data_IF_193498866681
#
_entry.id   IF_193498866681
#
_cell.length_a   1.000
_cell.length_b   1.000
_cell.length_c   1.000
_cell.angle_alpha   90.00
_cell.angle_beta   90.00
_cell.angle_gamma   90.00
#
_symmetry.space_group_name_H-M   'P 1'
#
loop_
_entity.id
_entity.type
_entity.pdbx_description
1 polymer ?
#
# COMPACT_ATOMS: atom_id res chain seq x y z
N UNK A 1 -21.97 26.94 -29.34
CA UNK A 1 -21.84 25.57 -29.54
C UNK A 1 -21.47 25.02 -28.15
N UNK A 2 -22.38 24.28 -27.72
CA UNK A 2 -21.84 24.20 -25.96
C UNK A 2 -21.75 23.01 -26.14
N UNK A 3 -20.14 22.61 -25.75
CA UNK A 3 -19.72 21.16 -25.89
C UNK A 3 -19.94 20.90 -24.24
N UNK A 4 -21.02 19.84 -23.93
CA UNK A 4 -21.08 19.22 -22.97
C UNK A 4 -20.18 18.24 -22.82
N UNK A 5 -18.66 18.81 -22.13
CA UNK A 5 -17.73 17.87 -21.85
C UNK A 5 -18.40 16.53 -20.52
N UNK A 6 -18.47 15.40 -21.04
CA UNK A 6 -19.00 13.98 -20.23
C UNK A 6 -17.82 14.34 -19.46
N UNK A 7 -18.08 14.03 -18.39
CA UNK A 7 -17.09 13.51 -17.04
C UNK A 7 -16.30 12.50 -17.81
N UNK A 8 -14.53 12.76 -17.23
CA UNK A 8 -14.33 11.59 -17.90
C UNK A 8 -14.45 10.60 -16.63
N UNK A 9 -13.98 9.45 -17.31
CA UNK A 9 -14.34 7.53 -16.03
C UNK A 9 -13.24 8.41 -15.37
N UNK A 10 -12.48 9.06 -15.21
CA UNK A 10 -11.33 9.71 -13.64
C UNK A 10 -12.22 10.13 -13.25
N UNK A 11 -12.38 10.97 -13.01
CA UNK A 11 -13.78 12.08 -12.52
C UNK A 11 -14.95 11.18 -11.90
N UNK A 12 -15.47 10.33 -12.37
CA UNK A 12 -16.12 9.04 -11.83
C UNK A 12 -15.36 8.04 -10.65
N UNK A 13 -14.19 7.25 -10.89
CA UNK A 13 -13.06 6.93 -9.89
C UNK A 13 -13.49 7.70 -8.37
N UNK A 14 -12.00 8.70 -9.07
CA UNK A 14 -12.11 9.52 -7.66
C UNK A 14 -13.13 9.94 -6.83
N UNK A 15 -14.43 10.19 -7.76
CA UNK A 15 -15.67 10.09 -7.00
C UNK A 15 -15.97 9.33 -6.10
N UNK A 16 -15.79 8.03 -6.50
CA UNK A 16 -16.27 6.77 -6.14
C UNK A 16 -15.57 6.40 -4.96
N UNK A 17 -13.86 6.60 -5.04
CA UNK A 17 -13.34 6.84 -3.49
C UNK A 17 -13.88 7.76 -3.00
N UNK A 18 -14.30 9.14 -3.06
CA UNK A 18 -15.01 9.98 -2.00
C UNK A 18 -15.64 9.41 -1.51
N UNK A 19 -16.89 8.36 -1.78
CA UNK A 19 -17.73 7.95 -1.39
C UNK A 19 -17.28 6.72 -0.29
N UNK A 20 -16.44 5.83 -0.80
CA UNK A 20 -15.64 4.74 0.07
C UNK A 20 -15.25 5.55 1.29
N UNK A 21 -14.39 6.84 1.14
CA UNK A 21 -13.99 7.92 2.25
C UNK A 21 -15.35 7.80 3.01
N UNK A 22 -16.23 8.88 2.85
CA UNK A 22 -17.51 8.92 3.47
C UNK A 22 -18.01 7.75 3.93
N UNK A 23 -18.56 6.43 3.47
CA UNK A 23 -19.21 5.45 4.35
C UNK A 23 -18.14 5.07 5.50
N UNK A 24 -16.82 5.33 5.43
CA UNK A 24 -16.40 4.77 6.74
C UNK A 24 -16.46 5.79 7.67
N UNK A 25 -17.20 7.00 7.66
CA UNK A 25 -17.16 7.97 8.65
C UNK A 25 -18.41 8.17 9.12
N UNK A 26 -19.66 7.62 8.35
CA UNK A 26 -20.62 7.58 8.91
C UNK A 26 -21.59 6.30 8.41
N UNK A 27 -21.84 5.51 9.64
CA UNK A 27 -22.62 4.34 9.63
C UNK A 27 -24.02 4.64 9.32
N UNK A 28 -24.60 5.70 9.04
CA UNK A 28 -25.58 5.70 8.79
C UNK A 28 -25.82 5.82 7.65
N UNK A 29 -25.07 6.17 6.34
CA UNK A 29 -24.95 6.06 4.75
C UNK A 29 -24.98 4.64 4.53
N UNK A 30 -24.47 3.61 5.44
CA UNK A 30 -24.62 2.05 5.12
C UNK A 30 -25.75 1.25 5.10
N UNK A 31 -27.06 2.28 5.89
CA UNK A 31 -28.08 1.78 5.86
C UNK A 31 -29.35 2.19 4.58
N UNK A 32 -29.18 2.98 3.59
CA UNK A 32 -29.70 3.59 2.79
C UNK A 32 -29.55 2.97 1.48
N UNK A 33 -28.39 2.44 1.50
CA UNK A 33 -28.48 1.61 0.49
C UNK A 33 -28.67 0.25 0.88
N UNK A 34 -29.77 0.07 -0.22
CA UNK A 34 -30.54 -1.87 -0.19
C UNK A 34 -29.25 -2.95 -0.15
N UNK A 35 -29.51 -3.69 0.72
CA UNK A 35 -28.79 -4.90 0.78
C UNK A 35 -29.17 -5.39 -0.33
N UNK A 36 -28.75 -5.45 -1.44
CA UNK A 36 -28.35 -6.55 -2.93
C UNK A 36 -27.10 -7.18 -2.32
N UNK A 37 -27.07 -7.89 -2.34
CA UNK A 37 -25.90 -8.60 -1.36
C UNK A 37 -24.96 -9.11 -2.84
N UNK A 38 -24.20 -7.89 -3.94
CA UNK A 38 -23.46 -7.64 -4.59
C UNK A 38 -21.71 -7.42 -4.06
N UNK A 39 -21.41 -9.27 -3.76
CA UNK A 39 -20.14 -9.41 -3.55
C UNK A 39 -19.20 -9.40 -4.51
N UNK A 40 -19.23 -8.33 -5.35
CA UNK A 40 -17.82 -8.21 -6.39
C UNK A 40 -17.43 -6.86 -5.62
N UNK A 41 -16.21 -6.80 -6.56
CA UNK A 41 -14.82 -5.83 -6.35
C UNK A 41 -15.44 -4.04 -6.60
N UNK A 42 -15.62 -2.98 -5.74
CA UNK A 42 -16.18 -1.53 -5.76
C UNK A 42 -15.09 -0.44 -5.40
N UNK A 43 -15.06 0.26 -6.49
CA UNK A 43 -14.14 1.50 -5.80
C UNK A 43 -14.86 2.29 -5.30
N UNK A 44 -16.18 2.27 -4.50
CA UNK A 44 -16.43 2.79 -4.14
C UNK A 44 -17.05 2.43 -2.66
N UNK A 45 -15.99 1.63 -2.10
CA UNK A 45 -16.27 0.65 -0.63
C UNK A 45 -14.75 0.31 -0.57
N UNK A 46 -14.96 0.05 0.91
CA UNK A 46 -13.08 -0.62 0.81
C UNK A 46 -13.61 -2.22 1.27
N UNK A 47 -12.94 -2.72 0.26
CA UNK A 47 -13.11 -4.18 0.07
C UNK A 47 -12.69 -5.07 0.40
N UNK A 48 -13.23 -6.04 0.93
CA UNK A 48 -12.46 -7.38 1.97
C UNK A 48 -11.21 -8.18 1.68
N UNK A 49 -9.67 -8.96 1.86
CA UNK A 49 -8.65 -9.25 1.34
C UNK A 49 -9.18 -10.18 0.48
N UNK A 50 -10.64 -10.86 0.72
CA UNK A 50 -11.44 -11.80 -0.13
C UNK A 50 -11.82 -11.61 -1.53
N UNK A 51 -12.02 -10.47 -1.50
CA UNK A 51 -12.71 -9.63 -2.24
C UNK A 51 -11.91 -9.11 -4.00
N UNK A 52 -10.58 -8.53 -2.41
CA UNK A 52 -9.41 -7.95 -3.40
C UNK A 52 -8.88 -9.15 -4.61
N UNK A 53 -8.61 -10.53 -3.98
CA UNK A 53 -7.47 -11.30 -4.16
C UNK A 53 -8.60 -11.72 -5.48
N UNK A 54 -9.74 -11.95 -5.59
CA UNK A 54 -10.79 -12.33 -6.34
C UNK A 54 -10.79 -11.36 -7.42
N UNK A 55 -10.34 -9.83 -7.51
CA UNK A 55 -10.38 -9.51 -8.41
C UNK A 55 -9.01 -9.29 -9.00
N UNK A 56 -8.24 -9.33 -8.67
CA UNK A 56 -6.51 -9.59 -8.59
C UNK A 56 -6.66 -10.57 -10.21
N UNK A 57 -7.19 -11.48 -9.52
CA UNK A 57 -7.42 -13.22 -10.55
C UNK A 57 -8.16 -12.49 -11.96
N UNK A 58 -9.14 -11.76 -11.59
CA UNK A 58 -9.84 -11.29 -12.48
C UNK A 58 -9.03 -10.32 -13.87
N UNK A 59 -8.53 -9.39 -12.83
CA UNK A 59 -7.39 -8.52 -13.61
C UNK A 59 -6.54 -9.14 -14.40
N UNK A 60 -5.92 -9.77 -13.88
CA UNK A 60 -4.59 -11.08 -14.26
C UNK A 60 -5.48 -11.93 -15.96
N UNK A 61 -7.02 -12.24 -15.48
CA UNK A 61 -7.38 -13.35 -16.67
C UNK A 61 -8.15 -12.44 -17.93
N UNK A 62 -8.31 -11.13 -17.37
CA UNK A 62 -8.73 -9.45 -18.49
C UNK A 62 -7.81 -9.56 -19.49
N UNK A 63 -6.66 -9.47 -18.89
CA UNK A 63 -5.66 -8.67 -19.62
C UNK A 63 -3.94 -9.13 -19.40
N UNK A 64 -4.05 -10.63 -19.67
CA UNK A 64 -2.98 -11.42 -19.67
C UNK A 64 -1.67 -11.09 -20.16
N UNK A 65 -2.00 -10.17 -21.46
CA UNK A 65 -0.44 -9.57 -21.97
C UNK A 65 0.31 -8.59 -21.27
N UNK A 66 -0.79 -8.08 -20.66
CA UNK A 66 -0.36 -6.96 -19.60
C UNK A 66 0.16 -6.70 -18.36
N UNK A 67 -0.99 -7.48 -17.93
CA UNK A 67 -0.62 -8.20 -16.11
C UNK A 67 -0.29 -9.59 -15.71
N UNK A 68 0.90 -9.82 -14.96
CA UNK A 68 1.38 -10.92 -14.29
C UNK A 68 1.08 -10.86 -13.16
N UNK A 69 0.06 -12.04 -12.47
CA UNK A 69 0.10 -11.88 -10.99
C UNK A 69 0.92 -13.02 -10.47
N UNK A 70 1.88 -12.25 -9.03
CA UNK A 70 3.29 -13.23 -8.94
C UNK A 70 2.57 -13.42 -7.05
N UNK A 71 2.65 -14.51 -6.93
CA UNK A 71 2.92 -14.99 -5.21
C UNK A 71 3.86 -14.85 -4.50
N UNK A 72 4.52 -14.01 -4.00
CA UNK A 72 5.65 -14.00 -3.35
C UNK A 72 5.85 -14.52 -2.04
N UNK A 73 4.81 -14.67 -1.43
CA UNK A 73 4.66 -15.54 -0.15
C UNK A 73 3.63 -16.23 0.15
N UNK A 74 3.75 -16.45 1.20
CA UNK A 74 1.94 -16.69 2.39
C UNK A 74 1.96 -16.34 3.75
N UNK A 75 1.68 -15.39 4.36
CA UNK A 75 1.48 -15.20 5.88
C UNK A 75 1.15 -15.75 6.85
N UNK A 76 1.41 -15.18 8.35
CA UNK A 76 1.07 -16.53 9.32
C UNK A 76 -0.60 -17.47 8.89
N UNK A 77 -1.49 -16.62 8.67
CA UNK A 77 -2.84 -17.36 8.51
C UNK A 77 -2.63 -18.17 7.07
N UNK A 78 -1.83 -18.27 6.40
CA UNK A 78 -2.16 -18.93 5.04
C UNK A 78 -2.47 -18.74 4.04
N UNK A 79 -2.65 -17.17 3.63
CA UNK A 79 -3.31 -16.02 2.80
C UNK A 79 -1.98 -15.70 1.51
N UNK A 80 -2.34 -15.92 0.60
CA UNK A 80 -1.03 -15.49 -0.30
C UNK A 80 -0.74 -13.59 -0.49
N UNK A 81 0.42 -13.63 -0.86
CA UNK A 81 1.16 -11.97 -1.06
C UNK A 81 1.38 -12.17 -2.83
N UNK A 82 0.27 -11.33 -2.72
CA UNK A 82 0.13 -11.12 -4.27
C UNK A 82 0.92 -9.79 -4.87
N UNK A 83 2.02 -9.98 -5.66
CA UNK A 83 2.14 -8.60 -6.60
C UNK A 83 1.63 -8.65 -8.05
N UNK A 84 1.03 -7.46 -8.32
CA UNK A 84 0.91 -7.26 -9.70
C UNK A 84 1.72 -6.73 -10.15
N UNK A 85 2.51 -7.24 -11.68
CA UNK A 85 3.42 -6.48 -12.56
C UNK A 85 2.40 -6.09 -13.55
N UNK A 86 2.19 -5.15 -13.89
CA UNK A 86 1.89 -4.62 -15.12
C UNK A 86 3.09 -3.98 -15.79
N UNK A 87 2.81 -4.37 -17.13
CA UNK A 87 4.17 -4.02 -17.87
C UNK A 87 3.66 -4.22 -19.44
N UNK A 88 4.14 -2.94 -20.37
CA UNK A 88 3.45 -2.80 -22.11
C UNK A 88 4.21 -3.61 -22.83
N UNK A 89 3.33 -3.88 -23.94
CA UNK A 89 4.33 -4.83 -25.05
C UNK A 89 5.29 -4.51 -25.87
N UNK A 90 5.52 -3.10 -25.81
CA UNK A 90 6.60 -2.59 -26.58
C UNK A 90 8.02 -2.10 -25.55
N UNK A 91 9.12 -2.88 -25.41
CA UNK A 91 10.00 -2.41 -25.11
C UNK A 91 11.05 -1.32 -26.07
N UNK A 92 10.87 -0.54 -25.48
CA UNK A 92 11.44 0.94 -26.48
C UNK A 92 12.88 1.14 -25.67
N UNK A 93 13.23 0.23 -24.51
CA UNK A 93 14.41 0.44 -23.75
C UNK A 93 15.20 -1.09 -23.88
N UNK A 94 16.03 -0.80 -24.26
CA UNK A 94 16.98 -2.35 -24.01
C UNK A 94 17.13 -2.64 -22.78
N UNK A 95 17.01 -2.29 -21.90
CA UNK A 95 16.43 -2.72 -20.76
C UNK A 95 15.63 -1.93 -19.71
N UNK A 96 14.20 -2.32 -19.34
CA UNK A 96 13.17 -1.94 -18.63
C UNK A 96 13.80 -1.90 -17.46
N UNK A 97 13.26 -0.73 -16.88
CA UNK A 97 13.81 -0.12 -14.92
C UNK A 97 12.72 -0.77 -14.42
N UNK A 98 12.54 -1.08 -13.49
CA UNK A 98 11.63 -1.57 -12.15
C UNK A 98 10.86 -0.61 -11.42
N UNK A 99 9.47 -0.55 -11.16
CA UNK A 99 9.40 0.20 -9.76
C UNK A 99 8.65 -0.68 -9.16
N UNK A 100 8.88 -0.68 -7.74
CA UNK A 100 8.00 -0.75 -6.38
C UNK A 100 6.64 -0.01 -6.20
N UNK A 101 6.05 -0.06 -5.86
CA UNK A 101 4.34 0.65 -4.94
C UNK A 101 3.61 -1.09 -4.06
N UNK A 102 4.20 -0.35 -2.95
CA UNK A 102 3.12 -1.35 -1.93
C UNK A 102 2.05 -0.44 -1.07
N UNK A 103 1.59 -1.16 -0.45
CA UNK A 103 0.32 -0.88 0.23
C UNK A 103 0.30 -1.40 1.60
N UNK A 104 -0.49 -1.28 2.52
CA UNK A 104 -1.64 -2.38 3.70
C UNK A 104 -0.44 -2.90 4.34
N UNK A 105 0.41 -2.21 4.49
CA UNK A 105 1.42 -3.27 5.58
C UNK A 105 0.84 -3.08 6.84
N UNK A 106 0.30 -1.44 7.27
CA UNK A 106 -0.52 -1.56 8.41
C UNK A 106 -2.11 -2.01 8.33
N UNK A 107 -2.70 -2.86 8.69
CA UNK A 107 -3.95 -3.51 8.28
C UNK A 107 -5.21 -2.50 8.44
N UNK A 108 -5.14 -1.12 9.72
CA UNK A 108 -6.41 -0.76 9.60
C UNK A 108 -6.18 0.65 8.47
N UNK A 109 -4.63 1.09 7.59
CA UNK A 109 -4.83 2.01 6.87
C UNK A 109 -5.40 1.76 5.58
N UNK A 110 -6.58 1.52 5.74
CA UNK A 110 -7.89 1.08 4.34
C UNK A 110 -7.50 2.22 2.96
N UNK A 111 -7.35 3.24 3.03
CA UNK A 111 -7.41 3.96 2.03
C UNK A 111 -5.71 3.87 1.14
N UNK A 112 -4.69 3.20 2.09
CA UNK A 112 -3.43 2.73 1.14
C UNK A 112 -3.51 1.59 0.38
N UNK A 113 -4.83 0.34 0.73
CA UNK A 113 -4.57 -0.76 -0.35
C UNK A 113 -5.52 -0.24 -1.53
N UNK A 114 -6.85 0.78 -1.45
CA UNK A 114 -7.76 0.96 -2.12
C UNK A 114 -7.15 1.93 -2.93
N UNK A 115 -6.04 2.93 -2.67
CA UNK A 115 -5.24 3.92 -3.62
C UNK A 115 -4.54 3.27 -4.84
N UNK A 116 -3.63 1.97 -4.03
CA UNK A 116 -2.72 0.91 -4.95
C UNK A 116 -3.92 0.45 -6.26
N UNK A 117 -4.85 -0.05 -5.62
CA UNK A 117 -5.79 -0.46 -6.96
C UNK A 117 -6.18 0.31 -7.25
N UNK A 118 -6.68 1.70 -7.14
CA UNK A 118 -6.74 3.25 -8.08
C UNK A 118 -5.61 3.13 -9.06
N UNK A 119 -4.55 2.87 -8.94
CA UNK A 119 -3.45 3.13 -9.54
C UNK A 119 -3.35 2.08 -10.36
N UNK A 120 -3.56 0.54 -9.60
CA UNK A 120 -3.56 -0.31 -10.76
C UNK A 120 -4.69 -0.94 -12.08
N UNK A 121 -5.69 -0.24 -11.22
CA UNK A 121 -7.10 0.15 -12.61
C UNK A 121 -6.82 1.39 -13.65
N UNK A 122 -5.90 2.52 -13.12
CA UNK A 122 -5.66 3.36 -14.11
C UNK A 122 -4.56 2.96 -15.26
N UNK A 123 -3.63 1.78 -14.44
CA UNK A 123 -2.40 1.88 -15.82
C UNK A 123 -3.11 0.66 -16.42
N UNK A 124 -3.66 -0.47 -15.75
CA UNK A 124 -4.36 -1.12 -17.17
C UNK A 124 -5.46 -0.76 -17.98
N UNK A 125 -6.69 0.14 -17.26
CA UNK A 125 -7.53 0.29 -18.26
C UNK A 125 -6.86 1.46 -18.86
N UNK A 126 -5.97 2.57 -19.06
CA UNK A 126 -5.49 4.05 -19.71
C UNK A 126 -4.62 3.27 -20.76
N UNK A 127 -3.48 1.70 -20.55
CA UNK A 127 -2.72 1.60 -21.40
C UNK A 127 -2.99 1.91 -23.20
N UNK A 128 -4.25 1.56 -24.00
CA UNK A 128 -4.59 1.65 -25.07
C UNK A 128 -5.40 2.88 -25.27
N UNK A 129 -5.08 4.06 -24.40
CA UNK A 129 -6.40 5.14 -24.97
C UNK A 129 -5.36 6.32 -24.26
N UNK A 130 -4.49 6.66 -23.33
CA UNK A 130 -3.51 7.73 -22.71
C UNK A 130 -2.13 7.48 -23.21
N UNK A 131 -2.12 8.26 -24.37
CA UNK A 131 -0.16 7.97 -24.72
C UNK A 131 0.92 8.19 -23.69
N UNK A 132 0.83 9.05 -22.46
CA UNK A 132 1.35 8.97 -21.05
C UNK A 132 1.34 7.44 -20.40
N UNK A 133 0.46 7.34 -20.17
CA UNK A 133 0.63 5.60 -19.51
C UNK A 133 1.06 4.54 -20.69
N UNK A 134 0.55 4.66 -21.96
CA UNK A 134 1.49 3.81 -22.58
C UNK A 134 3.03 4.09 -22.89
N UNK A 135 3.41 5.08 -22.63
CA UNK A 135 4.70 5.46 -22.46
C UNK A 135 5.04 4.93 -21.23
N UNK A 136 4.86 5.46 -20.25
CA UNK A 136 5.31 4.61 -19.09
C UNK A 136 5.14 2.92 -18.80
N UNK A 137 4.09 2.60 -19.66
CA UNK A 137 4.48 1.15 -19.08
C UNK A 137 5.04 0.54 -20.54
N UNK A 138 5.50 1.07 -21.36
CA UNK A 138 6.48 0.68 -22.72
C UNK A 138 7.36 0.76 -22.27
N UNK A 139 7.84 1.43 -21.14
CA UNK A 139 9.32 1.91 -20.07
C UNK A 139 9.95 1.16 -18.78
N UNK A 140 8.64 0.78 -18.68
CA UNK A 140 8.45 0.84 -16.98
C UNK A 140 7.85 -0.57 -16.82
N UNK A 141 8.32 -1.71 -16.05
CA UNK A 141 7.47 -2.45 -15.21
C UNK A 141 7.16 -1.92 -13.95
N UNK A 142 5.80 -1.80 -13.87
CA UNK A 142 5.06 -2.04 -12.55
C UNK A 142 5.13 -2.79 -11.40
N UNK A 143 5.69 -2.82 -10.20
CA UNK A 143 5.05 -4.22 -9.21
C UNK A 143 4.28 -2.80 -8.24
N UNK A 144 3.22 -3.64 -8.06
CA UNK A 144 2.19 -3.05 -6.90
C UNK A 144 1.92 -4.38 -6.22
N UNK A 145 1.83 -3.80 -4.84
CA UNK A 145 1.82 -4.90 -4.07
C UNK A 145 0.23 -4.47 -3.47
N UNK A 146 -0.86 -4.13 -3.20
CA UNK A 146 -1.66 -3.95 -2.75
C UNK A 146 -2.44 -3.97 -1.28
N UNK A 147 -2.03 -5.04 -0.93
CA UNK A 147 -2.23 -5.71 0.39
C UNK A 147 -0.61 -6.66 0.98
N UNK A 148 0.03 -5.77 1.41
CA UNK A 148 1.29 -6.41 2.08
C UNK A 148 1.16 -7.38 3.20
N UNK A 149 -0.01 -6.64 4.37
CA UNK A 149 -0.61 -7.88 5.38
C UNK A 149 -2.04 -8.23 5.30
N UNK A 150 -2.29 -9.07 4.12
CA UNK A 150 -3.65 -9.59 4.03
C UNK A 150 -4.35 -9.56 5.44
N UNK A 151 -3.81 -10.86 6.54
CA UNK A 151 -4.01 -11.38 7.58
C UNK A 151 -4.95 -10.17 8.44
N UNK A 152 -3.89 -9.40 8.65
CA UNK A 152 -4.05 -7.91 9.67
C UNK A 152 -4.97 -7.42 8.69
N UNK A 153 -5.18 -6.85 7.80
CA UNK A 153 -6.02 -6.17 6.65
C UNK A 153 -7.63 -6.74 7.33
N UNK A 154 -7.84 -8.61 6.96
CA UNK A 154 -9.05 -9.13 7.18
C UNK A 154 -9.19 -8.97 8.31
N UNK A 155 -8.61 -9.13 9.45
CA UNK A 155 -8.78 -9.10 11.37
C UNK A 155 -9.12 -7.60 11.29
N UNK A 156 -8.77 -6.20 10.49
CA UNK A 156 -9.35 -5.15 10.86
C UNK A 156 -10.94 -5.23 10.22
N UNK A 157 -11.37 -6.11 8.93
CA UNK A 157 -12.71 -6.15 8.33
C UNK A 157 -13.64 -6.95 9.21
N UNK A 158 -12.92 -8.18 10.04
CA UNK A 158 -14.02 -8.99 10.86
C UNK A 158 -14.17 -8.43 12.21
N UNK A 159 -12.95 -7.82 12.92
CA UNK A 159 -12.61 -8.44 14.22
C UNK A 159 -12.38 -7.24 14.80
N UNK A 160 -11.66 -6.66 14.35
CA UNK A 160 -10.47 -4.68 14.97
C UNK A 160 -10.56 -4.06 14.21
N UNK A 161 -11.34 -3.45 13.97
CA UNK A 161 -11.06 -1.72 12.36
C UNK A 161 -9.77 -1.55 12.83
N UNK A 162 -9.37 -1.20 14.54
CA UNK A 162 -8.12 -0.24 14.69
C UNK A 162 -6.86 -1.54 14.64
N UNK A 163 -7.02 -2.70 14.50
CA UNK A 163 -5.95 -3.32 14.14
C UNK A 163 -4.28 -3.23 13.27
N UNK A 164 -2.85 -2.63 13.66
CA UNK A 164 -2.11 -2.37 12.92
C UNK A 164 -1.29 -3.67 12.38
N UNK A 165 -1.03 -4.53 13.49
CA UNK A 165 0.24 -5.48 13.34
C UNK A 165 -0.04 -6.53 12.05
N UNK A 166 0.59 -7.20 11.74
CA UNK A 166 0.31 -8.98 10.89
C UNK A 166 0.00 -9.65 12.30
N UNK A 167 -1.00 -10.84 11.96
CA UNK A 167 -1.36 -12.05 12.70
C UNK A 167 -0.39 -12.99 12.68
N UNK A 168 0.64 -12.80 13.65
CA UNK A 168 1.58 -13.75 13.93
C UNK A 168 1.07 -14.50 15.32
N UNK A 169 1.50 -16.12 15.60
CA UNK A 169 0.39 -16.54 16.66
C UNK A 169 0.86 -15.91 18.14
N UNK A 170 -0.06 -15.59 18.36
CA UNK A 170 -0.10 -14.99 19.85
C UNK A 170 0.76 -15.90 20.86
N UNK A 171 1.48 -15.14 21.38
CA UNK A 171 2.83 -15.52 22.87
C UNK A 171 2.18 -15.31 24.27
N UNK A 172 2.08 -16.41 24.80
CA UNK A 172 1.62 -15.72 25.84
C UNK A 172 2.36 -15.82 27.14
N UNK A 173 2.68 -15.03 28.16
CA UNK A 173 3.16 -14.53 29.42
C UNK A 173 2.25 -14.70 30.56
N UNK A 174 2.65 -16.04 31.35
CA UNK A 174 1.87 -16.41 32.49
C UNK A 174 2.42 -15.01 33.51
N UNK A 175 1.96 -14.28 34.08
CA UNK A 175 2.40 -13.47 35.59
C UNK A 175 1.50 -14.25 36.43
N UNK A 176 1.91 -13.60 37.47
CA UNK A 176 1.17 -14.24 39.05
C UNK A 176 -0.20 -14.15 39.11
N UNK A 177 -0.91 -13.53 38.60
CA UNK A 177 -2.39 -13.33 38.64
C UNK A 177 -3.25 -13.45 37.29
N UNK A 178 -2.36 -13.45 36.34
CA UNK A 178 -3.06 -13.45 35.00
C UNK A 178 -1.89 -14.12 33.51
N UNK A 179 -2.59 -14.33 32.67
CA UNK A 179 -2.03 -14.88 31.27
C UNK A 179 -2.06 -13.23 30.38
N UNK A 180 -1.07 -12.62 29.50
CA UNK A 180 -1.37 -12.23 28.83
C UNK A 180 -0.98 -12.47 27.58
N UNK A 181 -1.80 -12.55 26.59
CA UNK A 181 -0.72 -12.81 25.28
C UNK A 181 -1.49 -12.14 24.10
N UNK A 182 -0.10 -12.33 24.00
CA UNK A 182 -0.17 -10.62 22.56
C UNK A 182 0.10 -11.13 21.21
N UNK A 183 -0.55 -10.72 20.24
CA UNK A 183 -0.48 -11.62 18.87
C UNK A 183 0.34 -9.99 17.77
N UNK A 184 0.75 -10.48 16.98
CA UNK A 184 1.40 -9.98 15.96
C UNK A 184 2.97 -8.79 16.05
N UNK A 185 3.30 -8.59 15.09
CA UNK A 185 4.36 -7.59 14.89
C UNK A 185 4.33 -6.66 13.90
N UNK A 186 5.06 -5.53 14.43
CA UNK A 186 4.96 -3.98 13.49
C UNK A 186 5.45 -4.58 12.08
N UNK A 187 4.88 -4.80 11.19
CA UNK A 187 6.10 -5.24 9.84
C UNK A 187 6.92 -3.89 9.72
N UNK A 188 6.26 -2.95 9.53
CA UNK A 188 7.23 -1.36 9.53
C UNK A 188 8.61 -0.89 10.44
N UNK A 189 8.07 -1.66 11.34
CA UNK A 189 9.69 -2.24 12.30
C UNK A 189 10.16 -3.24 11.62
N UNK A 190 9.77 -4.34 11.09
CA UNK A 190 10.49 -5.57 11.07
C UNK A 190 11.96 -5.69 10.01
N UNK A 191 11.92 -4.44 9.34
CA UNK A 191 13.27 -4.69 8.04
C UNK A 191 14.75 -4.24 8.94
N UNK A 192 15.83 -4.88 8.28
CA UNK A 192 16.90 -4.74 9.06
C UNK A 192 17.71 -3.45 8.44
N UNK A 193 17.23 -2.44 8.66
CA UNK A 193 17.54 -0.84 8.88
C UNK A 193 17.36 -0.72 10.18
N UNK A 194 18.67 -0.78 11.02
CA UNK A 194 18.63 -0.04 12.23
C UNK A 194 17.29 -0.83 12.92
N UNK A 195 17.34 -1.76 12.96
CA UNK A 195 16.10 -2.77 13.40
C UNK A 195 16.76 -3.18 14.91
N UNK A 196 15.23 -3.05 15.47
CA UNK A 196 15.36 -2.73 17.24
C UNK A 196 15.53 -1.43 17.84
N UNK A 197 15.90 -0.20 16.58
CA UNK A 197 16.44 1.02 17.91
C UNK A 197 15.07 1.71 17.84
N UNK A 198 15.28 3.23 17.88
CA UNK A 198 14.56 4.54 17.99
C UNK A 198 13.33 3.97 17.47
N UNK A 199 12.15 4.59 18.19
CA UNK A 199 11.23 4.44 17.69
C UNK A 199 10.24 3.08 17.59
N UNK A 200 11.09 1.69 18.04
CA UNK A 200 10.56 0.54 18.26
C UNK A 200 10.56 0.24 19.40
N UNK A 201 9.38 -1.10 19.82
CA UNK A 201 9.22 -1.34 20.73
C UNK A 201 9.78 -2.98 20.81
N UNK A 202 10.38 -3.83 22.02
CA UNK A 202 10.90 -5.21 22.60
C UNK A 202 9.54 -6.12 22.70
N UNK A 203 8.67 -5.36 23.44
CA UNK A 203 6.96 -5.62 24.26
C UNK A 203 6.26 -6.22 23.12
N UNK A 204 5.88 -7.41 22.98
CA UNK A 204 5.24 -8.09 22.20
C UNK A 204 3.69 -8.04 22.30
N UNK A 205 3.57 -7.18 23.26
CA UNK A 205 2.35 -6.63 23.11
C UNK A 205 1.89 -4.77 22.71
N UNK A 206 2.61 -4.19 22.42
CA UNK A 206 3.35 -3.02 21.68
C UNK A 206 2.86 -3.19 20.44
N UNK A 207 2.20 -2.13 20.28
CA UNK A 207 1.48 -1.75 18.72
C UNK A 207 2.79 -1.75 17.86
N UNK A 208 3.97 -0.90 18.37
CA UNK A 208 5.14 -1.42 17.29
C UNK A 208 6.28 -1.80 17.80
N UNK A 209 5.34 -2.91 18.25
CA UNK A 209 6.83 -4.32 18.12
C UNK A 209 7.48 -4.80 17.31
N UNK A 210 8.75 -4.64 17.37
CA UNK A 210 9.65 -5.34 16.15
C UNK A 210 9.69 -6.56 15.55
N UNK A 211 9.20 -7.12 16.84
CA UNK A 211 9.39 -8.85 16.02
C UNK A 211 10.85 -9.39 16.88
N UNK A 212 11.01 -10.64 16.90
CA UNK A 212 12.47 -11.35 17.61
C UNK A 212 13.58 -11.12 17.19
N UNK A 213 13.33 -10.07 15.57
CA UNK A 213 15.05 -10.50 14.62
C UNK A 213 14.01 -9.92 13.49
N UNK A 214 15.24 -9.30 12.82
CA UNK A 214 14.65 -8.80 11.35
C UNK A 214 14.31 -9.74 10.12
N UNK A 215 13.43 -9.26 9.62
CA UNK A 215 12.98 -10.32 8.70
C UNK A 215 12.38 -11.88 9.77
N UNK A 216 11.76 -11.39 10.53
CA UNK A 216 10.87 -12.76 11.72
C UNK A 216 9.66 -13.03 11.09
N UNK A 217 9.21 -11.71 9.90
CA UNK A 217 7.69 -12.72 9.55
C UNK A 217 7.91 -12.57 8.16
N UNK A 218 6.87 -13.21 7.95
CA UNK A 218 6.47 -13.96 6.29
C UNK A 218 6.34 -12.57 5.80
N UNK A 219 5.74 -12.31 6.04
CA UNK A 219 5.63 -10.59 4.93
C UNK A 219 6.10 -10.36 4.69
N UNK A 220 7.29 -9.38 5.41
CA UNK A 220 8.39 -8.73 5.15
C UNK A 220 9.78 -9.48 4.26
N UNK A 221 10.06 -10.48 4.91
CA UNK A 221 10.75 -11.70 4.41
C UNK A 221 10.41 -11.91 2.82
N UNK A 222 8.90 -11.85 2.64
CA UNK A 222 8.60 -11.84 0.70
C UNK A 222 8.68 -10.86 0.55
N UNK A 223 8.79 -10.16 1.00
CA UNK A 223 9.04 -8.85 -0.11
C UNK A 223 10.50 -8.58 -0.04
N UNK A 224 11.32 -8.69 0.88
CA UNK A 224 13.08 -8.95 0.96
C UNK A 224 13.04 -9.72 -0.37
N UNK A 225 13.10 -10.90 -0.07
CA UNK A 225 13.33 -11.91 -1.33
C UNK A 225 12.90 -12.15 -2.67
N UNK A 226 11.47 -11.10 -2.96
CA UNK A 226 11.37 -10.83 -4.15
C UNK A 226 12.06 -9.52 -4.95
N UNK A 227 12.50 -8.59 -4.10
CA UNK A 227 13.34 -7.48 -4.52
C UNK A 227 15.08 -7.87 -4.37
N UNK A 228 15.09 -8.22 -4.17
CA UNK A 228 16.58 -9.01 -3.98
C UNK A 228 16.82 -9.81 -5.48
N UNK A 229 15.97 -10.42 -6.20
CA UNK A 229 15.93 -11.20 -7.30
C UNK A 229 15.43 -10.05 -8.33
N UNK A 230 14.44 -9.31 -8.14
CA UNK A 230 13.88 -7.76 -8.98
C UNK A 230 14.73 -6.67 -8.61
N UNK A 231 15.50 -6.48 -8.72
CA UNK A 231 15.67 -5.07 -8.48
C UNK A 231 14.93 -3.74 -9.09
N UNK A 232 14.57 -3.04 -8.48
CA UNK A 232 13.97 -1.89 -8.68
C UNK A 232 14.43 -0.18 -8.76
N UNK A 233 14.68 0.71 -9.10
CA UNK A 233 14.76 1.94 -9.70
C UNK A 233 14.21 3.31 -8.66
N UNK A 234 12.95 2.28 -7.94
CA UNK A 234 12.06 3.33 -7.38
C UNK A 234 11.67 2.50 -6.30
N UNK A 235 11.14 2.71 -5.18
CA UNK A 235 10.68 2.08 -4.55
C UNK A 235 9.77 2.77 -3.31
N UNK A 236 8.06 2.92 -3.36
CA UNK A 236 7.02 3.60 -2.89
C UNK A 236 5.95 2.87 -2.23
N UNK A 237 6.41 3.47 -0.44
CA UNK A 237 4.97 2.93 0.36
C UNK A 237 4.24 3.38 0.75
N UNK A 238 2.90 3.35 0.66
CA UNK A 238 1.85 3.90 0.90
C UNK A 238 1.02 3.92 1.62
N UNK A 239 1.19 4.94 2.98
CA UNK A 239 0.76 4.83 4.62
C UNK A 239 -0.70 5.48 4.45
N UNK A 240 -1.30 5.63 5.51
CA UNK A 240 -2.38 6.83 6.25
C UNK A 240 -1.81 6.78 8.01
N UNK A 241 -2.64 8.47 8.65
CA UNK A 241 -2.83 9.34 7.50
C UNK A 241 -1.57 10.30 7.95
N UNK A 242 -2.05 11.36 7.98
CA UNK A 242 -1.21 12.88 8.33
C UNK A 242 -0.59 13.67 6.51
N UNK A 243 -0.78 13.02 5.54
CA UNK A 243 -0.66 14.09 4.54
C UNK A 243 0.84 14.37 4.47
N UNK A 244 1.85 13.28 4.57
CA UNK A 244 2.93 13.15 4.59
C UNK A 244 3.78 12.96 3.41
N UNK A 245 5.18 13.70 2.53
CA UNK A 245 5.54 12.83 1.66
C UNK A 245 7.03 12.45 2.72
N UNK A 246 7.42 11.28 2.73
CA UNK A 246 8.66 10.81 3.14
C UNK A 246 9.68 11.02 2.79
N UNK A 247 11.05 10.57 3.13
CA UNK A 247 12.05 10.61 1.82
C UNK A 247 13.42 9.92 3.71
N UNK A 248 13.67 8.98 2.86
CA UNK A 248 14.92 8.30 4.07
C UNK A 248 15.56 9.89 4.68
N UNK A 249 16.06 9.05 5.94
CA UNK A 249 16.00 8.47 7.00
C UNK A 249 14.65 8.44 8.05
N UNK A 250 14.16 7.72 8.44
CA UNK A 250 13.31 7.49 9.54
C UNK A 250 13.80 6.94 11.04
N UNK A 251 14.92 6.33 10.91
CA UNK A 251 15.75 5.91 12.35
C UNK A 251 16.20 7.27 12.62
N UNK A 252 16.82 8.75 12.62
CA UNK A 252 17.57 9.23 13.56
C UNK A 252 16.87 10.50 12.60
N UNK A 253 17.44 11.67 13.31
CA UNK A 253 16.86 13.00 13.07
C UNK A 253 18.31 13.82 12.48
N UNK A 254 18.28 14.32 11.92
CA UNK A 254 19.02 15.11 10.68
C UNK A 254 19.60 14.39 9.97
N UNK A 255 19.55 13.38 9.79
CA UNK A 255 20.57 12.29 8.38
C UNK A 255 19.97 11.91 7.63
N UNK A 256 20.42 12.40 6.42
CA UNK A 256 19.97 12.64 5.04
C UNK A 256 20.62 11.64 4.08
N UNK A 257 20.25 11.36 3.18
CA UNK A 257 20.74 10.23 2.18
C UNK A 257 21.78 11.36 1.08
N UNK A 258 22.50 11.10 0.86
CA UNK A 258 23.54 12.01 -0.26
C UNK A 258 22.77 12.65 -1.32
N UNK A 259 21.56 11.95 -1.83
CA UNK A 259 20.99 12.44 -2.71
C UNK A 259 19.53 13.23 -2.48
N UNK A 260 19.29 13.72 -0.97
CA UNK A 260 18.46 14.13 -0.49
C UNK A 260 18.04 15.82 -1.08
N UNK A 261 19.05 16.29 -1.04
CA UNK A 261 18.92 17.69 -1.33
C UNK A 261 19.17 18.24 -3.15
N UNK A 262 19.49 17.22 -3.89
CA UNK A 262 19.89 16.82 -5.00
C UNK A 262 18.91 16.19 -6.10
N UNK A 263 17.81 15.10 -5.52
CA UNK A 263 17.48 14.16 -6.05
C UNK A 263 15.95 14.24 -5.27
N UNK A 264 16.10 13.72 -4.14
CA UNK A 264 14.97 12.67 -3.55
C UNK A 264 13.79 14.16 -3.08
N UNK A 265 14.29 15.57 -2.65
CA UNK A 265 13.71 16.65 -1.99
C UNK A 265 12.80 16.92 -2.90
N UNK A 266 13.93 17.23 -3.67
CA UNK A 266 13.52 18.26 -5.80
C UNK A 266 12.48 17.45 -6.30
N UNK A 267 12.23 16.18 -6.21
CA UNK A 267 11.06 15.21 -6.49
C UNK A 267 10.01 15.22 -5.83
N UNK A 268 10.68 14.90 -4.47
CA UNK A 268 9.09 15.03 -3.77
C UNK A 268 8.41 16.46 -3.90
N UNK A 269 9.00 17.58 -3.98
CA UNK A 269 8.54 19.27 -3.89
C UNK A 269 7.33 19.09 -5.56
N UNK A 270 7.80 18.03 -6.07
CA UNK A 270 7.28 18.66 -7.56
C UNK A 270 6.16 17.31 -7.26
N UNK A 271 5.85 16.10 -6.63
CA UNK A 271 5.19 15.44 -6.53
C UNK A 271 3.70 15.96 -5.90
N UNK A 272 4.24 16.55 -4.89
CA UNK A 272 3.21 17.12 -3.54
C UNK A 272 2.54 18.49 -4.18
N UNK A 273 3.12 19.23 -5.43
CA UNK A 273 2.73 20.20 -5.87
C UNK A 273 1.98 19.63 -6.83
N UNK A 274 1.74 18.39 -7.68
CA UNK A 274 1.28 18.23 -8.36
C UNK A 274 -0.05 17.89 -7.83
N UNK A 275 -0.41 16.77 -6.51
CA UNK A 275 -1.39 16.56 -5.99
C UNK A 275 -2.01 17.83 -5.62
N UNK A 276 -1.27 18.82 -4.97
CA UNK A 276 -1.62 19.74 -4.45
C UNK A 276 -2.26 20.72 -5.96
N UNK A 277 -2.18 20.35 -7.07
CA UNK A 277 -3.33 21.39 -8.31
C UNK A 277 -4.37 20.65 -8.39
N UNK A 278 -4.50 19.34 -7.63
CA UNK A 278 -6.29 18.33 -7.73
C UNK A 278 -7.11 19.18 -7.03
N UNK A 279 -6.67 19.09 -5.97
CA UNK A 279 -7.31 19.45 -5.07
C UNK A 279 -7.59 20.35 -3.57
N UNK A 280 -6.06 21.15 -3.92
CA UNK A 280 -5.66 21.69 -2.72
C UNK A 280 -4.83 21.03 -1.40
N UNK A 281 -4.99 19.96 -1.57
CA UNK A 281 -4.45 18.66 -0.83
C UNK A 281 -3.09 19.50 -0.48
N UNK A 282 -2.52 19.85 1.00
CA UNK A 282 -1.21 19.91 1.22
C UNK A 282 -0.84 18.85 1.81
N UNK A 283 0.58 18.73 1.58
CA UNK A 283 1.61 17.64 1.89
C UNK A 283 3.05 18.28 2.86
N UNK A 284 3.36 18.18 3.65
CA UNK A 284 4.56 18.29 4.24
C UNK A 284 5.71 17.02 3.45
N UNK A 285 7.28 17.67 3.35
CA UNK A 285 7.51 17.14 2.75
C UNK A 285 8.93 16.88 3.95
N UNK A 286 9.65 15.66 3.90
CA UNK A 286 10.77 16.06 4.91
C UNK A 286 11.17 14.23 5.61
N UNK A 287 11.94 14.29 5.96
CA UNK A 287 12.52 12.85 6.16
C UNK A 287 11.41 12.15 7.17
N UNK A 288 11.74 10.90 7.62
CA UNK A 288 10.36 10.47 8.38
C UNK A 288 10.83 10.81 10.13
N UNK A 289 12.22 10.88 10.51
CA UNK A 289 13.16 11.04 11.49
C UNK A 289 12.31 12.18 12.01
N UNK A 290 12.41 13.46 11.14
CA UNK A 290 12.16 15.22 11.12
C UNK A 290 11.15 15.63 11.65
N UNK A 291 9.86 14.76 10.67
CA UNK A 291 8.25 15.07 10.62
C UNK A 291 7.75 14.39 11.70
N UNK A 292 8.18 12.93 12.19
CA UNK A 292 6.99 12.66 13.06
C UNK A 292 7.84 12.06 14.36
N UNK A 293 9.50 12.10 14.42
CA UNK A 293 9.81 11.91 15.99
C UNK A 293 9.38 13.26 16.31
N UNK A 294 9.01 13.71 17.19
CA UNK A 294 9.02 14.85 18.28
C UNK A 294 10.29 14.73 19.33
#
# INVERSE_FOLDING_TARGET
MNHQISPSKYTKITFLHFRAIRSERSPEEQYSVGYMQDNGFRFDRYNTWSTIEEHLHKLRDENPDLVTLIEIGRTHENRSILVVKVSGHRSLAPERVSIWIDAGIHAREWIAPATALIMLDKLVNDYKRDPEIQTFLDNIDWYILPVMNPDGYEYSHSKNRMWRKNRRPAQCKKNYFHTICCSGVDLNRNFDWFFGSTGASADPCHETYHGPAAFSEPESRAVKEFLEKNPVKAFITLHSYSQLWLIPYGHRKRSYPQDYSTALRPLALRATKALNKLYGTKYAVGTGADLMCK
#
